data_IF_614376438978
#
_entry.id   IF_614376438978
#
_cell.length_a   1.000
_cell.length_b   1.000
_cell.length_c   1.000
_cell.angle_alpha   90.00
_cell.angle_beta   90.00
_cell.angle_gamma   90.00
#
_symmetry.space_group_name_H-M   'P 1'
#
loop_
_entity.id
_entity.type
_entity.pdbx_description
1 polymer ?
#
# COMPACT_ATOMS: atom_id res chain seq x y z
N UNK A 1 -18.58 26.86 -23.37
CA UNK A 1 -17.63 26.84 -23.23
C UNK A 1 -17.54 25.43 -21.89
N UNK A 2 -16.76 24.13 -21.96
CA UNK A 2 -16.03 23.79 -21.03
C UNK A 2 -15.84 24.29 -20.18
N UNK A 3 -16.36 24.55 -18.19
CA UNK A 3 -15.82 25.04 -17.49
C UNK A 3 -14.53 24.45 -16.92
N UNK A 4 -13.08 25.23 -16.58
CA UNK A 4 -11.81 25.56 -16.50
C UNK A 4 -11.67 24.30 -15.31
N UNK A 5 -12.52 24.78 -14.46
CA UNK A 5 -12.68 23.49 -13.01
C UNK A 5 -12.89 21.93 -13.58
N UNK A 6 -13.70 21.91 -14.49
CA UNK A 6 -14.30 20.77 -15.03
C UNK A 6 -13.30 20.00 -16.05
N UNK A 7 -12.56 20.71 -16.65
CA UNK A 7 -11.69 19.99 -17.74
C UNK A 7 -10.84 19.41 -16.76
N UNK A 8 -10.25 20.57 -15.47
CA UNK A 8 -9.20 20.32 -15.01
C UNK A 8 -9.35 18.73 -13.97
N UNK A 9 -10.26 19.05 -13.06
CA UNK A 9 -10.79 17.94 -12.13
C UNK A 9 -10.87 16.28 -13.43
N UNK A 10 -11.11 16.58 -14.66
CA UNK A 10 -11.36 15.54 -15.65
C UNK A 10 -9.99 14.87 -16.02
N UNK A 11 -8.74 15.89 -16.13
CA UNK A 11 -7.64 15.93 -16.71
C UNK A 11 -6.91 14.80 -15.41
N UNK A 12 -7.10 15.10 -13.97
CA UNK A 12 -6.76 14.92 -12.60
C UNK A 12 -7.29 13.33 -12.79
N UNK A 13 -8.43 13.59 -12.89
CA UNK A 13 -9.08 11.99 -12.78
C UNK A 13 -8.64 10.40 -13.87
N UNK A 14 -8.23 11.10 -15.02
CA UNK A 14 -7.62 10.60 -16.10
C UNK A 14 -6.31 9.78 -15.63
N UNK A 15 -5.55 10.45 -15.10
CA UNK A 15 -4.25 10.08 -14.62
C UNK A 15 -4.48 8.91 -13.25
N UNK A 16 -5.67 9.73 -12.30
CA UNK A 16 -5.72 8.72 -11.21
C UNK A 16 -5.91 7.05 -11.62
N UNK A 17 -5.66 6.24 -10.59
CA UNK A 17 -5.80 5.16 -10.75
C UNK A 17 -6.10 4.18 -9.34
N UNK A 18 -6.73 3.27 -8.87
CA UNK A 18 -7.29 2.90 -7.89
C UNK A 18 -8.49 2.89 -7.90
N UNK A 19 -9.20 2.62 -6.79
CA UNK A 19 -10.69 2.02 -6.60
C UNK A 19 -11.66 3.42 -6.92
N UNK A 20 -12.97 3.16 -7.35
CA UNK A 20 -13.74 4.02 -7.96
C UNK A 20 -14.39 5.24 -7.20
N UNK A 21 -14.94 4.42 -6.06
CA UNK A 21 -14.98 5.28 -5.25
C UNK A 21 -14.42 6.27 -4.33
N UNK A 22 -13.48 6.03 -3.97
CA UNK A 22 -12.21 7.21 -3.15
C UNK A 22 -11.44 8.20 -4.17
N UNK A 23 -11.84 7.39 -5.40
CA UNK A 23 -11.03 8.47 -6.32
C UNK A 23 -12.21 9.57 -6.77
N UNK A 24 -13.44 9.36 -6.80
CA UNK A 24 -14.63 9.95 -7.18
C UNK A 24 -14.87 11.20 -5.75
N UNK A 25 -14.66 10.55 -4.72
CA UNK A 25 -14.17 11.78 -3.06
C UNK A 25 -13.08 12.37 -3.42
N UNK A 26 -12.39 11.73 -3.78
CA UNK A 26 -10.89 12.77 -3.71
C UNK A 26 -10.87 14.06 -4.80
N UNK A 27 -11.60 13.49 -5.89
CA UNK A 27 -11.94 14.15 -7.33
C UNK A 27 -12.87 15.62 -6.65
N UNK A 28 -13.72 14.83 -5.86
CA UNK A 28 -15.20 16.51 -5.54
C UNK A 28 -14.36 16.97 -4.68
N UNK A 29 -13.50 16.73 -3.56
CA UNK A 29 -12.84 17.74 -3.35
C UNK A 29 -12.08 18.41 -3.41
N UNK A 30 -10.96 18.05 -4.81
CA UNK A 30 -10.39 19.42 -5.29
C UNK A 30 -10.76 20.01 -6.07
N UNK A 31 -12.44 19.73 -6.86
CA UNK A 31 -13.37 20.12 -7.23
C UNK A 31 -13.71 21.45 -6.30
N UNK A 32 -13.90 20.88 -4.84
CA UNK A 32 -14.40 21.68 -4.00
C UNK A 32 -13.24 23.48 -3.74
N UNK A 33 -11.95 22.60 -3.39
CA UNK A 33 -11.05 23.76 -3.36
C UNK A 33 -10.63 24.67 -4.41
N UNK A 34 -11.04 24.37 -5.60
CA UNK A 34 -10.74 25.17 -6.63
C UNK A 34 -12.23 25.96 -6.84
N UNK A 35 -13.26 25.71 -6.40
CA UNK A 35 -14.66 26.33 -6.07
C UNK A 35 -13.99 27.87 -5.56
N UNK A 36 -13.80 27.33 -3.77
CA UNK A 36 -13.20 28.09 -3.04
C UNK A 36 -11.80 29.19 -3.24
N UNK A 37 -10.96 28.70 -4.18
CA UNK A 37 -9.81 29.41 -4.86
C UNK A 37 -10.31 29.89 -5.92
N UNK A 38 -11.64 29.74 -6.86
CA UNK A 38 -12.09 30.82 -7.49
C UNK A 38 -13.10 31.92 -7.01
N UNK A 39 -13.80 31.10 -5.92
CA UNK A 39 -14.72 32.67 -5.09
C UNK A 39 -13.13 33.46 -4.59
N UNK A 40 -12.37 33.45 -3.72
CA UNK A 40 -11.18 34.23 -3.65
C UNK A 40 -11.38 35.04 -4.68
N UNK A 41 -10.50 34.42 -5.97
CA UNK A 41 -10.48 35.55 -6.83
C UNK A 41 -10.91 36.61 -7.49
N UNK A 42 -12.77 35.44 -7.14
CA UNK A 42 -13.83 36.73 -7.47
C UNK A 42 -13.83 37.63 -6.57
N UNK A 43 -13.92 37.62 -5.32
CA UNK A 43 -13.54 38.21 -4.06
C UNK A 43 -12.54 39.75 -4.31
N UNK A 44 -11.65 39.10 -5.34
CA UNK A 44 -10.29 40.19 -6.10
C UNK A 44 -11.14 40.86 -6.94
N UNK A 45 -11.82 40.79 -7.43
CA UNK A 45 -12.08 41.61 -8.35
C UNK A 45 -12.12 40.86 -10.31
N UNK A 46 -12.15 39.65 -10.21
CA UNK A 46 -12.07 39.00 -11.15
C UNK A 46 -12.90 38.29 -12.15
N UNK A 47 -13.09 38.44 -13.55
CA UNK A 47 -14.88 38.23 -13.57
C UNK A 47 -14.66 36.92 -13.62
N UNK A 48 -16.29 36.06 -13.37
CA UNK A 48 -15.95 34.35 -13.33
C UNK A 48 -15.40 33.38 -13.89
N UNK A 49 -15.26 33.80 -15.50
CA UNK A 49 -14.75 33.06 -16.12
C UNK A 49 -12.57 32.81 -15.81
N UNK A 50 -12.37 34.39 -15.71
CA UNK A 50 -11.05 34.62 -15.47
C UNK A 50 -10.62 34.09 -13.88
N UNK A 51 -11.22 34.32 -13.28
CA UNK A 51 -11.25 33.34 -11.50
C UNK A 51 -11.11 31.88 -11.70
N UNK A 52 -11.46 31.16 -12.32
CA UNK A 52 -11.70 29.88 -12.29
C UNK A 52 -10.45 29.54 -13.32
N UNK A 53 -9.69 30.06 -14.02
CA UNK A 53 -8.76 30.09 -14.66
C UNK A 53 -7.49 30.46 -13.79
N UNK A 54 -7.65 31.45 -13.39
CA UNK A 54 -6.67 31.83 -12.01
C UNK A 54 -6.95 30.55 -11.33
N UNK A 55 -7.52 30.06 -11.07
CA UNK A 55 -7.51 29.08 -9.93
C UNK A 55 -7.21 28.01 -10.30
N UNK A 56 -7.14 27.34 -11.11
CA UNK A 56 -6.89 26.17 -12.02
C UNK A 56 -5.05 26.52 -12.38
N UNK A 57 -4.56 27.88 -12.49
CA UNK A 57 -3.44 27.72 -12.76
C UNK A 57 -2.67 28.01 -11.32
N UNK A 58 -3.31 28.40 -10.56
CA UNK A 58 -2.66 28.16 -8.50
C UNK A 58 -2.42 27.12 -8.48
N UNK A 59 -3.46 25.64 -8.70
CA UNK A 59 -3.27 24.71 -8.27
C UNK A 59 -1.87 24.10 -9.15
N UNK A 60 -1.92 24.66 -10.58
CA UNK A 60 -0.75 23.82 -11.61
C UNK A 60 -0.75 22.75 -11.94
N UNK A 61 0.45 21.56 -12.33
CA UNK A 61 -0.26 21.14 -13.54
C UNK A 61 -0.97 19.55 -12.61
N UNK A 62 -2.10 19.35 -13.85
CA UNK A 62 -2.77 17.94 -13.14
C UNK A 62 -2.05 17.01 -13.01
N UNK A 63 -0.95 16.46 -13.86
CA UNK A 63 0.17 15.57 -13.41
C UNK A 63 0.51 15.34 -12.23
N UNK A 64 1.04 16.59 -11.50
CA UNK A 64 1.37 16.91 -10.71
C UNK A 64 0.94 16.85 -9.18
N UNK A 65 -0.43 17.27 -9.33
CA UNK A 65 -1.56 17.00 -8.58
C UNK A 65 -1.92 15.00 -8.37
N UNK A 66 -2.25 14.95 -9.64
CA UNK A 66 -2.46 13.23 -9.76
C UNK A 66 -1.40 12.29 -8.70
N UNK A 67 -0.53 13.05 -8.99
CA UNK A 67 1.03 12.32 -8.15
C UNK A 67 1.12 11.95 -7.03
N UNK A 68 0.67 13.39 -6.33
CA UNK A 68 0.51 13.79 -5.25
C UNK A 68 -0.62 12.87 -4.49
N UNK A 69 -1.99 12.94 -4.89
CA UNK A 69 -2.96 11.86 -4.59
C UNK A 69 -2.45 10.55 -5.06
N UNK A 70 -1.65 10.31 -5.74
CA UNK A 70 -1.17 8.71 -5.87
C UNK A 70 -0.95 8.29 -4.61
N UNK A 71 0.19 9.26 -4.18
CA UNK A 71 1.01 8.87 -3.00
C UNK A 71 -0.12 9.15 -1.76
N UNK A 72 -1.16 9.57 -2.06
CA UNK A 72 -2.21 9.40 -0.66
C UNK A 72 -2.88 8.41 -0.87
N UNK A 73 -3.56 7.60 -2.29
CA UNK A 73 -4.04 6.86 -2.52
C UNK A 73 -3.36 5.05 -1.25
N UNK A 74 -1.63 5.23 -1.76
CA UNK A 74 -1.13 4.64 -1.66
C UNK A 74 -0.88 4.17 0.24
N UNK A 75 -1.15 5.50 0.32
CA UNK A 75 -0.59 5.21 1.82
C UNK A 75 -2.38 4.62 2.77
N UNK A 76 -3.21 5.07 2.40
CA UNK A 76 -4.46 4.27 2.65
C UNK A 76 -4.63 3.07 2.39
N UNK A 77 -3.79 2.96 1.60
CA UNK A 77 -4.31 1.46 1.02
C UNK A 77 -3.04 0.52 1.62
N UNK A 78 -1.71 1.40 1.87
CA UNK A 78 -0.66 0.47 2.96
C UNK A 78 -1.39 0.41 4.26
N UNK A 79 -2.12 1.12 4.88
CA UNK A 79 -2.77 0.80 6.12
C UNK A 79 -3.64 -0.38 6.25
N UNK A 80 -5.01 -0.27 5.24
CA UNK A 80 -5.63 -1.59 5.51
C UNK A 80 -4.90 -2.49 4.82
N UNK A 81 -3.80 -2.99 4.16
CA UNK A 81 -3.22 -4.08 3.90
C UNK A 81 -2.48 -4.34 5.45
N UNK A 82 -2.01 -3.30 5.95
CA UNK A 82 -1.17 -3.38 7.47
C UNK A 82 -2.17 -4.35 8.67
N UNK A 83 -3.17 -3.47 8.63
CA UNK A 83 -4.69 -3.72 9.93
C UNK A 83 -5.24 -5.35 9.25
N UNK A 84 -4.88 -5.56 8.02
CA UNK A 84 -5.39 -7.32 7.17
C UNK A 84 -4.57 -8.43 8.00
N UNK A 85 -2.47 -7.81 7.26
CA UNK A 85 -1.60 -8.24 8.09
C UNK A 85 -2.16 -8.93 9.35
N UNK A 86 -2.05 -7.65 10.52
CA UNK A 86 -2.10 -7.86 11.65
C UNK A 86 -3.16 -8.85 12.03
N UNK A 87 -4.60 -8.32 11.72
CA UNK A 87 -5.30 -9.37 11.68
C UNK A 87 -5.70 -11.14 11.61
N UNK A 88 -4.68 -11.37 10.80
CA UNK A 88 -4.96 -12.34 9.89
C UNK A 88 -3.34 -13.01 11.08
N UNK A 89 -2.94 -12.46 11.07
CA UNK A 89 -0.86 -12.91 12.31
C UNK A 89 -2.18 -13.27 13.15
N UNK A 90 -2.58 -12.12 14.02
CA UNK A 90 -3.19 -12.40 15.25
C UNK A 90 -4.42 -13.82 15.27
N UNK A 91 -4.75 -14.03 14.26
CA UNK A 91 -6.19 -15.09 14.42
C UNK A 91 -5.62 -15.98 14.16
N UNK A 92 -3.91 -16.45 13.26
CA UNK A 92 -3.67 -17.81 13.04
C UNK A 92 -2.76 -18.09 14.30
N UNK A 93 -1.81 -17.13 14.97
CA UNK A 93 -1.50 -17.43 16.63
C UNK A 93 -2.22 -17.50 17.52
N UNK A 94 -3.21 -16.93 17.68
CA UNK A 94 -4.80 -16.71 18.72
C UNK A 94 -5.65 -18.46 18.39
N UNK A 95 -4.90 -18.92 17.47
CA UNK A 95 -5.92 -20.32 16.84
C UNK A 95 -5.06 -21.24 17.34
N UNK A 96 -3.70 -21.00 17.08
CA UNK A 96 -2.73 -21.74 16.99
C UNK A 96 -2.76 -22.33 18.68
N UNK A 97 -2.57 -21.06 19.50
CA UNK A 97 -2.43 -21.14 21.06
C UNK A 97 -3.91 -21.70 21.83
N UNK A 98 -5.08 -21.80 20.90
CA UNK A 98 -6.38 -22.73 21.17
C UNK A 98 -6.27 -23.90 21.10
N UNK A 99 -5.50 -24.27 20.03
CA UNK A 99 -5.57 -25.43 19.50
C UNK A 99 -4.55 -26.62 20.60
N UNK A 100 -3.33 -25.99 21.03
CA UNK A 100 -2.63 -25.81 21.82
C UNK A 100 -3.16 -26.23 23.35
N UNK A 101 -4.08 -25.62 23.73
CA UNK A 101 -4.59 -25.65 25.19
C UNK A 101 -6.28 -26.58 25.15
N UNK A 102 -6.16 -26.64 23.83
CA UNK A 102 -7.24 -28.03 23.96
C UNK A 102 -7.13 -29.15 23.89
N UNK A 103 -5.71 -29.05 23.83
CA UNK A 103 -4.90 -30.55 23.80
C UNK A 103 -5.08 -31.13 22.14
N UNK A 104 -5.04 -30.29 21.46
CA UNK A 104 -4.81 -30.58 19.82
C UNK A 104 -3.31 -31.37 19.68
N UNK A 105 -2.50 -30.46 20.37
CA UNK A 105 -0.76 -30.84 19.95
C UNK A 105 -0.65 -32.51 20.67
N UNK A 106 -1.24 -33.01 21.45
CA UNK A 106 -1.54 -34.14 22.36
C UNK A 106 -2.21 -35.53 20.99
N UNK A 107 -3.15 -34.97 20.33
CA UNK A 107 -3.74 -35.73 19.11
C UNK A 107 -3.28 -35.67 18.38
N UNK A 108 -2.25 -34.50 17.62
CA UNK A 108 -1.75 -34.34 16.66
C UNK A 108 -0.82 -35.62 16.37
N UNK A 109 0.55 -35.72 17.83
CA UNK A 109 1.53 -36.43 18.25
C UNK A 109 1.26 -37.60 18.74
N UNK A 110 0.02 -37.83 18.99
CA UNK A 110 -0.20 -39.47 19.77
C UNK A 110 0.54 -39.47 20.77
N UNK A 111 0.99 -40.72 21.09
CA UNK A 111 2.04 -41.21 21.95
C UNK A 111 4.27 -40.91 21.59
N UNK A 112 3.91 -40.76 20.70
CA UNK A 112 5.58 -40.23 19.69
C UNK A 112 5.91 -38.74 20.79
N UNK A 113 6.92 -38.44 20.81
CA UNK A 113 7.72 -37.12 20.63
C UNK A 113 7.86 -36.52 19.95
N UNK A 114 7.97 -35.51 19.86
CA UNK A 114 8.46 -34.95 18.32
C UNK A 114 9.78 -34.68 18.45
N UNK A 115 10.65 -35.26 17.23
CA UNK A 115 11.97 -34.50 17.10
C UNK A 115 12.39 -33.50 17.46
N UNK A 116 13.38 -33.78 17.85
CA UNK A 116 14.43 -32.70 18.18
C UNK A 116 14.55 -31.45 16.75
N UNK A 117 14.78 -31.84 15.48
CA UNK A 117 14.64 -31.01 14.26
C UNK A 117 13.18 -30.52 14.18
N UNK A 118 12.35 -31.02 14.76
CA UNK A 118 10.94 -30.64 14.64
C UNK A 118 10.59 -29.55 15.55
N UNK A 119 11.09 -29.10 16.60
CA UNK A 119 11.21 -28.44 17.93
C UNK A 119 11.48 -27.36 17.50
N UNK A 120 13.21 -27.51 17.17
CA UNK A 120 13.98 -26.35 16.31
C UNK A 120 13.19 -25.60 15.58
N UNK A 121 12.38 -26.54 14.53
CA UNK A 121 11.92 -25.90 13.23
C UNK A 121 10.22 -24.69 13.60
N UNK A 122 10.05 -25.11 14.67
CA UNK A 122 8.59 -24.80 15.66
C UNK A 122 8.85 -23.66 16.44
N UNK A 123 10.27 -23.64 17.08
CA UNK A 123 10.48 -22.76 17.98
C UNK A 123 10.98 -21.48 17.28
N UNK A 124 11.57 -21.82 15.64
CA UNK A 124 12.14 -20.97 14.78
C UNK A 124 11.13 -19.94 14.13
N UNK A 125 9.64 -20.80 13.67
CA UNK A 125 8.32 -20.67 13.50
C UNK A 125 7.64 -19.38 14.24
N UNK A 126 7.47 -19.99 15.76
CA UNK A 126 7.32 -18.48 16.63
C UNK A 126 8.03 -17.43 16.98
N UNK A 127 9.19 -17.61 16.55
CA UNK A 127 9.85 -16.49 16.78
C UNK A 127 9.78 -15.36 15.44
N UNK A 128 9.71 -15.91 14.58
CA UNK A 128 9.71 -15.77 13.08
C UNK A 128 8.53 -14.55 12.84
N UNK A 129 7.44 -15.54 13.13
CA UNK A 129 6.05 -14.76 13.39
C UNK A 129 5.73 -13.74 14.70
N UNK A 130 6.78 -14.05 15.15
CA UNK A 130 6.43 -12.95 16.71
C UNK A 130 7.51 -11.59 15.65
N UNK A 131 8.17 -11.52 15.29
CA UNK A 131 8.69 -10.77 14.99
C UNK A 131 7.79 -10.10 13.51
N UNK A 132 7.26 -10.85 12.62
CA UNK A 132 6.22 -10.94 11.84
C UNK A 132 5.06 -9.69 12.69
N UNK A 133 4.90 -9.77 13.56
CA UNK A 133 3.62 -9.31 14.17
C UNK A 133 4.39 -7.91 14.81
N UNK A 134 5.45 -7.83 15.11
CA UNK A 134 6.78 -6.41 15.64
C UNK A 134 6.67 -5.66 14.00
N UNK A 135 7.23 -6.59 13.53
CA UNK A 135 7.01 -5.54 12.11
C UNK A 135 5.82 -4.98 11.01
N UNK A 136 4.70 -5.65 11.55
CA UNK A 136 3.27 -5.30 11.02
C UNK A 136 3.09 -3.95 11.98
N UNK A 137 3.50 -4.06 13.24
CA UNK A 137 3.36 -2.45 13.95
C UNK A 137 3.66 -1.23 13.95
N UNK A 138 5.21 -1.90 13.22
CA UNK A 138 6.13 -0.58 12.05
C UNK A 138 5.22 -0.04 11.50
N UNK A 139 4.40 0.19 10.00
CA UNK A 139 3.44 1.15 9.45
C UNK A 139 2.95 1.48 10.30
N UNK A 140 1.25 1.16 10.95
CA UNK A 140 0.63 1.09 11.58
C UNK A 140 1.07 2.38 12.65
N UNK A 141 2.26 2.53 13.56
CA UNK A 141 2.96 2.93 14.11
C UNK A 141 3.53 4.57 13.34
N UNK A 142 4.25 4.55 12.08
CA UNK A 142 4.56 5.42 11.26
C UNK A 142 3.60 6.33 10.50
N UNK A 143 2.56 5.55 10.34
CA UNK A 143 1.26 6.14 9.91
C UNK A 143 0.74 7.08 10.89
N UNK A 144 0.53 6.41 12.27
CA UNK A 144 0.32 7.26 12.64
C UNK A 144 0.71 8.47 13.45
N UNK A 145 1.98 8.54 13.33
CA UNK A 145 3.13 9.68 13.54
C UNK A 145 3.21 10.56 12.41
N UNK A 146 3.70 9.62 11.19
CA UNK A 146 3.51 10.55 9.58
C UNK A 146 2.59 11.36 9.41
N UNK A 147 1.47 11.58 9.73
CA UNK A 147 0.11 12.46 9.74
C UNK A 147 0.37 13.90 10.28
N UNK A 148 1.64 13.54 11.35
CA UNK A 148 2.06 14.99 12.12
C UNK A 148 2.98 15.50 11.27
N UNK A 149 4.07 14.34 10.76
CA UNK A 149 5.54 14.69 10.12
C UNK A 149 5.45 14.66 8.70
N UNK A 150 4.87 15.18 7.33
CA UNK A 150 4.74 14.92 6.08
C UNK A 150 6.04 14.41 5.37
N UNK A 151 6.82 13.83 6.01
CA UNK A 151 8.35 14.01 5.46
C UNK A 151 8.66 12.02 6.11
N UNK A 152 8.16 11.37 5.91
CA UNK A 152 7.94 9.97 5.34
C UNK A 152 8.22 9.34 4.29
N UNK A 153 9.52 9.76 3.29
CA UNK A 153 9.30 9.76 2.03
C UNK A 153 8.72 8.15 1.79
N UNK A 154 9.67 7.95 0.02
CA UNK A 154 8.97 6.83 -0.04
C UNK A 154 9.63 5.69 0.30
N UNK A 155 11.08 5.50 0.44
CA UNK A 155 11.94 4.28 0.84
C UNK A 155 11.49 3.99 2.08
N UNK A 156 10.60 4.82 3.06
CA UNK A 156 10.25 3.99 4.10
C UNK A 156 9.13 3.13 3.77
N UNK A 157 8.39 3.76 2.57
CA UNK A 157 7.10 2.35 2.75
C UNK A 157 8.03 1.18 1.64
N UNK A 158 9.04 1.48 0.91
CA UNK A 158 9.63 0.42 -0.14
C UNK A 158 10.06 -0.65 0.64
N UNK A 159 10.94 0.01 1.93
CA UNK A 159 11.55 -0.93 2.76
C UNK A 159 10.67 -1.85 3.52
N UNK A 160 9.31 -1.49 4.12
CA UNK A 160 8.28 -1.42 4.94
C UNK A 160 7.97 -2.77 4.46
N UNK A 161 7.33 -2.71 3.30
CA UNK A 161 7.30 -3.46 1.89
C UNK A 161 7.99 -4.90 2.03
N UNK A 162 9.13 -4.56 1.33
CA UNK A 162 10.41 -5.75 1.56
C UNK A 162 10.25 -6.10 2.26
N UNK A 163 10.42 -5.79 4.14
CA UNK A 163 10.48 -7.02 5.26
C UNK A 163 9.06 -7.84 5.04
N UNK A 164 7.75 -6.82 5.08
CA UNK A 164 6.42 -7.53 5.02
C UNK A 164 6.68 -8.82 4.23
N UNK A 165 7.23 -8.48 2.87
CA UNK A 165 7.14 -9.51 1.80
C UNK A 165 8.19 -10.77 2.65
N UNK A 166 9.12 -10.75 2.47
CA UNK A 166 10.20 -11.41 3.30
C UNK A 166 10.20 -11.89 4.12
N UNK A 167 8.92 -11.50 5.39
CA UNK A 167 8.63 -12.44 6.74
C UNK A 167 7.20 -13.13 6.38
N UNK A 168 6.57 -12.60 5.64
CA UNK A 168 5.16 -13.00 5.15
C UNK A 168 5.71 -14.45 4.03
N UNK A 169 6.52 -14.70 3.08
CA UNK A 169 7.21 -15.93 2.67
C UNK A 169 7.76 -16.96 3.17
N UNK A 170 8.81 -16.12 4.23
CA UNK A 170 9.75 -17.35 5.65
C UNK A 170 8.38 -17.93 6.10
N UNK A 171 7.71 -17.40 6.73
CA UNK A 171 6.01 -18.28 7.71
C UNK A 171 5.48 -18.63 6.80
N UNK A 172 5.00 -18.63 5.74
CA UNK A 172 4.59 -19.80 5.10
C UNK A 172 5.02 -20.90 4.89
N UNK A 173 6.56 -20.75 4.19
CA UNK A 173 7.55 -21.89 3.99
C UNK A 173 7.35 -22.35 4.94
N UNK A 174 8.09 -22.33 6.22
CA UNK A 174 8.36 -22.54 7.51
C UNK A 174 6.88 -23.17 8.01
N UNK A 175 5.44 -22.51 7.74
CA UNK A 175 4.32 -23.29 8.41
C UNK A 175 3.74 -24.42 7.26
N UNK A 176 4.10 -24.57 5.91
CA UNK A 176 4.15 -25.40 5.09
C UNK A 176 4.88 -27.00 5.73
N UNK A 177 6.30 -26.73 5.63
CA UNK A 177 6.99 -27.49 6.19
C UNK A 177 6.64 -28.40 7.36
N UNK A 178 6.52 -27.02 8.38
CA UNK A 178 5.72 -28.05 9.70
C UNK A 178 4.70 -29.10 9.18
N UNK A 179 3.92 -28.45 8.75
CA UNK A 179 2.74 -29.02 7.99
C UNK A 179 2.69 -30.59 7.54
N UNK A 180 3.70 -30.88 6.70
CA UNK A 180 3.75 -32.07 5.78
C UNK A 180 5.07 -33.08 6.50
N UNK A 181 6.19 -32.40 7.36
CA UNK A 181 7.25 -33.17 7.93
C UNK A 181 6.26 -34.93 8.96
N UNK A 182 5.46 -34.55 9.46
CA UNK A 182 4.83 -35.58 10.23
C UNK A 182 4.36 -36.46 9.54
N UNK A 183 5.23 -37.60 9.24
CA UNK A 183 4.67 -38.91 8.57
C UNK A 183 3.46 -39.63 9.10
N UNK A 184 3.42 -39.41 10.86
CA UNK A 184 2.60 -39.63 11.34
C UNK A 184 0.90 -38.84 11.54
N UNK A 185 1.20 -37.73 11.12
CA UNK A 185 -0.40 -36.98 10.67
C UNK A 185 -0.98 -37.64 9.85
N UNK A 186 -2.75 -37.96 10.38
CA UNK A 186 -3.47 -38.70 8.73
C UNK A 186 -3.55 -36.97 7.96
N UNK A 187 -4.17 -38.09 7.15
CA UNK A 187 -4.25 -36.89 5.48
C UNK A 187 -5.32 -35.65 5.69
N UNK A 188 -5.85 -35.96 6.88
CA UNK A 188 -6.92 -35.27 7.25
C UNK A 188 -6.49 -33.84 8.21
N UNK A 189 -4.96 -34.27 8.99
CA UNK A 189 -4.71 -33.35 9.71
C UNK A 189 -3.70 -32.45 9.29
N UNK A 190 -2.70 -32.84 7.65
CA UNK A 190 -1.99 -32.42 7.14
C UNK A 190 -2.61 -31.43 6.18
N UNK A 191 -3.98 -31.79 5.88
CA UNK A 191 -4.73 -30.95 4.86
C UNK A 191 -4.76 -29.74 5.70
N UNK A 192 -5.66 -29.77 7.03
CA UNK A 192 -5.80 -28.98 7.75
C UNK A 192 -4.76 -28.00 8.08
N UNK A 193 -3.80 -28.39 8.49
CA UNK A 193 -2.06 -27.47 8.60
C UNK A 193 -2.02 -26.95 7.25
N UNK A 194 -1.85 -27.18 6.17
CA UNK A 194 -1.42 -26.69 4.84
C UNK A 194 -2.70 -25.73 4.72
N UNK A 195 -3.89 -25.91 4.51
CA UNK A 195 -5.00 -24.87 3.92
C UNK A 195 -5.37 -23.63 5.37
N UNK A 196 -5.01 -23.88 6.27
CA UNK A 196 -4.39 -23.03 7.49
C UNK A 196 -3.09 -22.27 7.33
N UNK A 197 -2.10 -22.76 6.84
CA UNK A 197 -0.90 -21.60 6.17
C UNK A 197 -1.16 -20.70 5.00
N UNK A 198 -1.75 -22.46 3.90
CA UNK A 198 -1.60 -21.40 2.53
C UNK A 198 -2.81 -20.48 2.72
N UNK A 199 -4.23 -20.77 2.83
CA UNK A 199 -5.53 -20.05 2.32
C UNK A 199 -5.08 -17.97 3.06
N UNK A 200 -4.95 -18.31 4.57
CA UNK A 200 -4.37 -16.85 4.64
C UNK A 200 -2.83 -15.91 3.89
N UNK A 201 -2.53 -16.99 4.07
CA UNK A 201 -1.03 -16.00 3.32
C UNK A 201 -1.26 -15.89 1.23
N UNK A 202 -2.09 -16.55 1.01
CA UNK A 202 -2.62 -16.29 -0.35
C UNK A 202 -3.95 -15.23 -0.56
N UNK A 203 -4.05 -14.93 0.67
CA UNK A 203 -4.75 -13.62 0.57
C UNK A 203 -4.39 -12.23 0.97
N UNK A 204 -3.06 -12.30 2.04
CA UNK A 204 -1.80 -11.66 2.39
C UNK A 204 -1.69 -11.49 1.16
N UNK A 205 -0.63 -12.00 -0.14
CA UNK A 205 -0.26 -11.60 -1.04
C UNK A 205 -0.93 -11.68 -2.26
N UNK A 206 -2.29 -11.47 -2.16
CA UNK A 206 -3.26 -11.24 -3.24
C UNK A 206 -3.72 -9.84 -2.31
N UNK A 207 -3.42 -9.54 -1.50
CA UNK A 207 -3.62 -8.06 -0.97
C UNK A 207 -2.38 -7.12 -1.40
N UNK A 208 -1.52 -7.79 -0.46
CA UNK A 208 0.16 -7.24 -1.34
C UNK A 208 -0.09 -7.06 -2.58
N UNK A 209 -0.02 -7.79 -3.51
CA UNK A 209 0.21 -7.80 -4.82
C UNK A 209 -0.72 -6.70 -5.43
N UNK A 210 -2.34 -6.38 -4.93
CA UNK A 210 -2.80 -5.60 -5.73
C UNK A 210 -2.23 -4.03 -5.13
N UNK A 211 -1.70 -3.82 -4.28
CA UNK A 211 -1.18 -2.86 -3.76
C UNK A 211 0.10 -2.39 -4.48
N UNK A 212 0.74 -3.26 -4.55
CA UNK A 212 1.98 -3.18 -5.53
C UNK A 212 1.76 -2.93 -7.07
N UNK A 213 0.92 -3.78 -7.57
CA UNK A 213 -0.01 -3.05 -8.73
C UNK A 213 -0.15 -1.43 -8.94
N UNK A 214 -0.86 -1.51 -8.23
CA UNK A 214 -0.86 0.35 -7.89
C UNK A 214 0.16 1.20 -7.79
N UNK A 215 1.45 0.43 -6.55
CA UNK A 215 2.40 1.26 -7.02
C UNK A 215 3.60 1.47 -7.99
N UNK A 216 3.77 0.03 -8.32
CA UNK A 216 4.16 0.00 -9.81
C UNK A 216 4.02 0.90 -11.34
N UNK A 217 2.69 1.17 -11.03
CA UNK A 217 2.22 1.87 -12.12
C UNK A 217 2.90 3.83 -12.31
N UNK A 218 3.39 3.65 -10.91
CA UNK A 218 3.40 5.26 -11.25
C UNK A 218 5.01 5.00 -11.81
N UNK A 219 5.89 4.15 -11.43
CA UNK A 219 7.49 3.67 -11.55
C UNK A 219 8.02 4.35 -13.44
N UNK A 220 7.04 3.49 -14.26
CA UNK A 220 6.61 3.59 -15.56
C UNK A 220 6.73 5.06 -16.12
N UNK A 221 5.77 5.85 -15.40
CA UNK A 221 5.79 7.52 -15.87
C UNK A 221 6.81 8.57 -14.99
N UNK A 222 7.37 7.95 -14.70
CA UNK A 222 8.54 8.78 -14.18
C UNK A 222 10.07 8.16 -14.88
N UNK A 223 10.47 7.35 -15.66
CA UNK A 223 11.37 7.12 -16.08
C UNK A 223 11.24 7.59 -17.91
N UNK A 224 10.09 7.71 -17.76
CA UNK A 224 9.89 8.14 -19.54
C UNK A 224 10.19 9.82 -19.04
N UNK A 225 9.88 10.47 -18.55
CA UNK A 225 10.26 12.12 -18.38
C UNK A 225 11.26 12.55 -17.88
N UNK A 226 12.35 11.43 -17.73
CA UNK A 226 13.80 12.08 -17.43
C UNK A 226 14.92 12.16 -18.83
N UNK A 227 14.45 11.85 -20.21
CA UNK A 227 15.30 11.49 -20.83
C UNK A 227 15.07 12.66 -21.50
N UNK A 228 13.93 13.37 -21.87
CA UNK A 228 13.93 14.88 -23.28
C UNK A 228 13.67 16.37 -22.35
N UNK A 229 14.18 16.50 -21.22
CA UNK A 229 14.41 17.36 -20.64
C UNK A 229 15.96 18.31 -20.94
N UNK A 230 16.72 17.94 -21.77
CA UNK A 230 18.18 18.22 -21.89
C UNK A 230 18.27 18.61 -23.31
N UNK A 231 17.18 19.52 -23.76
CA UNK A 231 17.23 20.27 -24.82
C UNK A 231 16.60 21.72 -24.82
N UNK A 232 17.25 22.45 -24.37
CA UNK A 232 17.34 24.19 -23.82
C UNK A 232 17.02 25.30 -25.07
N UNK A 233 15.80 26.04 -24.77
CA UNK A 233 15.43 26.76 -25.92
C UNK A 233 16.84 27.66 -26.53
N UNK A 234 17.18 27.73 -27.87
CA UNK A 234 17.74 28.61 -28.50
C UNK A 234 17.05 30.11 -28.10
N UNK A 235 17.99 31.08 -27.98
CA UNK A 235 17.77 32.68 -27.69
C UNK A 235 17.72 32.85 -29.35
N UNK A 236 16.65 33.98 -30.27
CA UNK A 236 16.51 34.49 -30.93
C UNK A 236 17.36 35.53 -31.02
N UNK A 237 17.91 36.51 -32.14
CA UNK A 237 18.76 37.64 -32.10
C UNK A 237 17.85 38.40 -31.67
N UNK A 238 17.77 39.41 -30.77
CA UNK A 238 16.98 40.36 -30.71
C UNK A 238 17.42 41.66 -32.12
N UNK A 239 16.28 42.19 -32.47
CA UNK A 239 15.74 43.14 -33.09
C UNK A 239 15.85 44.84 -33.35
N UNK A 240 17.51 45.22 -33.41
CA UNK A 240 17.98 46.62 -32.78
C UNK A 240 16.75 47.05 -33.99
N UNK A 241 16.12 48.58 -32.86
CA UNK A 241 15.24 49.59 -33.48
C UNK A 241 16.65 50.40 -33.54
N UNK A 242 16.48 51.21 -34.71
CA UNK A 242 17.53 52.64 -34.95
C UNK A 242 17.18 52.73 -36.27
#
# INVERSE_FOLDING_TARGET
>A
MPDAIDDYVSAVGAELRGSARVRADMLAEIRAALLDAADSHQQGGLAPAEARKAAVREFGSARRIAAGLQEVLAMIHGRRTALLLLVVLAAQYGAAALVGRLGGWRAFWGAGEPDAGYLWLARATDVFGGLALLAALIPIVLLRHGLRHAWVGPVVVRVTALFTAVVVTLTLTCGVLLAVLPSSAGPMVTLAGVSGAVVPSALVLASAGRSWLVAAGSTDSGIHCGADGILGPKPLPARRVG
#
